data_IF_674947670741
#
_entry.id   IF_674947670741
#
_cell.length_a   1.000
_cell.length_b   1.000
_cell.length_c   1.000
_cell.angle_alpha   90.00
_cell.angle_beta   90.00
_cell.angle_gamma   90.00
#
_symmetry.space_group_name_H-M   'P 1'
#
loop_
_entity.id
_entity.type
_entity.pdbx_description
1 polymer ?
#
# COMPACT_ATOMS: atom_id res chain seq x y z
N UNK A 1 17.36 21.19 -50.26
CA UNK A 1 15.53 20.89 -50.60
C UNK A 1 15.55 19.24 -51.07
N UNK A 2 14.14 19.17 -50.56
CA UNK A 2 13.63 17.79 -50.49
C UNK A 2 14.15 16.89 -51.69
N UNK A 3 14.50 15.35 -51.13
CA UNK A 3 13.29 14.09 -52.03
C UNK A 3 13.55 13.06 -51.00
N UNK A 4 12.20 13.09 -50.22
CA UNK A 4 10.61 12.40 -50.56
C UNK A 4 11.22 10.90 -50.42
N UNK A 5 10.86 10.37 -49.14
CA UNK A 5 10.36 8.86 -49.04
C UNK A 5 9.24 8.47 -48.35
N UNK A 6 8.19 7.78 -49.20
CA UNK A 6 6.81 7.72 -48.93
C UNK A 6 7.01 6.22 -48.34
N UNK A 7 6.18 6.23 -47.51
CA UNK A 7 5.55 4.96 -46.58
C UNK A 7 5.19 3.88 -47.73
N UNK A 8 5.20 2.56 -47.49
CA UNK A 8 4.46 1.39 -47.95
C UNK A 8 4.54 0.94 -46.69
N UNK A 9 3.58 0.24 -45.66
CA UNK A 9 3.00 -0.31 -44.87
C UNK A 9 2.57 -2.22 -45.64
N UNK A 10 3.11 -2.61 -45.23
CA UNK A 10 2.52 -3.86 -45.42
C UNK A 10 1.87 -4.35 -43.76
N UNK A 11 0.33 -4.13 -43.95
CA UNK A 11 -0.58 -5.27 -42.72
C UNK A 11 -0.51 -6.91 -43.35
N UNK A 12 -0.37 -7.50 -42.69
CA UNK A 12 -1.02 -8.88 -42.66
C UNK A 12 0.39 -9.67 -42.06
N UNK A 13 -0.28 -9.92 -40.32
CA UNK A 13 -1.44 -11.31 -40.04
C UNK A 13 -0.22 -12.45 -39.96
N UNK A 14 -0.04 -12.33 -39.00
CA UNK A 14 0.15 -14.09 -38.15
C UNK A 14 0.83 -14.40 -36.74
N UNK A 15 -0.29 -14.30 -35.49
CA UNK A 15 0.26 -15.33 -34.31
C UNK A 15 0.34 -14.57 -33.24
N UNK A 16 -0.45 -13.22 -33.47
CA UNK A 16 -0.62 -12.61 -31.98
C UNK A 16 -1.74 -13.56 -30.96
N UNK A 17 -0.97 -14.41 -30.18
CA UNK A 17 -1.77 -15.39 -29.15
C UNK A 17 -2.71 -14.46 -28.96
N UNK A 18 -4.52 -14.72 -28.83
CA UNK A 18 -5.35 -14.39 -28.32
C UNK A 18 -5.27 -15.21 -27.16
N UNK A 19 -5.06 -14.45 -26.34
CA UNK A 19 -5.12 -14.35 -24.67
C UNK A 19 -6.15 -13.94 -24.36
N UNK A 20 -7.54 -14.63 -24.61
CA UNK A 20 -8.72 -13.86 -24.14
C UNK A 20 -8.41 -13.46 -22.88
N UNK A 21 -8.95 -12.08 -23.19
CA UNK A 21 -8.94 -11.24 -22.08
C UNK A 21 -10.23 -12.13 -20.96
N UNK A 22 -9.52 -12.48 -19.91
CA UNK A 22 -10.31 -13.08 -18.64
C UNK A 22 -9.73 -11.42 -17.91
N UNK A 23 -11.11 -10.15 -17.45
CA UNK A 23 -10.54 -9.81 -16.43
C UNK A 23 -9.86 -10.32 -15.55
N UNK A 24 -9.09 -10.19 -14.82
CA UNK A 24 -8.35 -10.46 -13.50
C UNK A 24 -9.18 -11.24 -12.81
N UNK A 25 -9.58 -12.05 -12.42
CA UNK A 25 -10.70 -12.74 -12.02
C UNK A 25 -11.04 -12.29 -10.86
N UNK A 26 -11.90 -11.50 -10.68
CA UNK A 26 -12.36 -10.81 -9.19
C UNK A 26 -12.64 -11.96 -8.39
N UNK A 27 -11.61 -12.35 -7.73
CA UNK A 27 -11.56 -13.68 -6.55
C UNK A 27 -11.78 -12.56 -5.80
N UNK A 28 -13.19 -12.06 -5.88
CA UNK A 28 -13.35 -11.27 -4.27
C UNK A 28 -13.00 -13.14 -3.08
N UNK A 29 -12.23 -13.08 -2.99
CA UNK A 29 -11.58 -13.53 -1.38
C UNK A 29 -12.14 -12.53 -0.73
N UNK A 30 -12.88 -13.22 0.26
CA UNK A 30 -13.56 -12.35 1.51
C UNK A 30 -12.47 -12.56 2.39
N UNK A 31 -11.65 -11.50 1.66
CA UNK A 31 -9.83 -11.42 3.03
C UNK A 31 -10.66 -11.22 4.17
N UNK A 32 -10.07 -12.31 5.10
CA UNK A 32 -10.86 -12.51 6.25
C UNK A 32 -11.07 -11.44 6.83
N UNK A 33 -11.93 -10.49 7.72
CA UNK A 33 -11.83 -9.29 8.31
C UNK A 33 -10.67 -8.59 9.03
N UNK A 34 -10.52 -9.74 9.52
CA UNK A 34 -9.36 -9.82 10.56
C UNK A 34 -7.83 -9.66 9.66
N UNK A 35 -7.68 -9.71 8.43
CA UNK A 35 -6.51 -9.13 7.57
C UNK A 35 -6.63 -8.10 7.00
N UNK A 36 -8.10 -7.83 6.46
CA UNK A 36 -8.23 -6.31 6.29
C UNK A 36 -7.91 -5.40 7.71
N UNK A 37 -8.28 -5.75 8.48
CA UNK A 37 -8.25 -4.52 9.72
C UNK A 37 -7.19 -4.44 10.22
N UNK A 38 -6.02 -5.49 9.96
CA UNK A 38 -4.49 -5.62 10.28
C UNK A 38 -3.85 -4.84 9.67
N UNK A 39 -4.48 -5.19 7.74
CA UNK A 39 -4.11 -4.57 7.36
C UNK A 39 -4.10 -2.77 7.03
N UNK A 40 -4.81 -2.21 7.69
CA UNK A 40 -5.09 -1.19 7.87
C UNK A 40 -4.49 -0.53 8.75
N UNK A 41 -4.79 -1.54 10.24
CA UNK A 41 -3.37 -0.75 11.39
C UNK A 41 -1.90 -1.25 10.87
N UNK A 42 -1.71 -1.92 10.15
CA UNK A 42 -0.17 -1.69 9.14
C UNK A 42 -0.28 -0.48 8.52
N UNK A 43 -1.19 -0.26 7.58
CA UNK A 43 -0.96 1.42 6.83
C UNK A 43 -0.71 2.55 7.72
N UNK A 44 -1.22 2.66 8.54
CA UNK A 44 -1.74 3.77 9.48
C UNK A 44 -0.41 3.83 9.90
N UNK A 45 0.26 2.68 10.94
CA UNK A 45 1.32 2.49 11.71
C UNK A 45 2.56 3.25 10.85
N UNK A 46 2.63 2.80 9.57
CA UNK A 46 3.76 3.09 8.74
C UNK A 46 3.84 4.60 8.32
N UNK A 47 2.47 5.25 8.04
CA UNK A 47 2.21 6.65 7.96
C UNK A 47 2.80 7.60 9.65
N UNK A 48 2.44 7.07 10.63
CA UNK A 48 2.30 7.55 12.07
C UNK A 48 3.94 7.35 12.05
N UNK A 49 5.14 6.48 11.66
CA UNK A 49 6.19 6.27 11.34
C UNK A 49 6.78 7.54 10.71
N UNK A 50 6.63 7.33 9.60
CA UNK A 50 6.53 8.51 8.77
C UNK A 50 6.38 10.37 9.26
N UNK A 51 5.31 10.80 9.77
CA UNK A 51 5.80 11.24 10.72
C UNK A 51 6.42 11.67 12.21
N UNK A 52 7.05 11.08 12.41
CA UNK A 52 8.00 10.44 13.03
C UNK A 52 7.21 10.19 14.84
N UNK A 53 5.84 9.51 14.14
CA UNK A 53 5.70 8.96 15.38
C UNK A 53 6.01 7.85 16.57
N UNK A 54 6.85 7.84 17.66
CA UNK A 54 7.62 7.22 18.20
C UNK A 54 6.59 5.95 19.44
N UNK A 55 6.68 4.99 18.92
CA UNK A 55 5.98 4.35 19.86
C UNK A 55 5.88 4.49 21.70
N UNK A 56 7.26 4.80 21.74
CA UNK A 56 7.26 5.09 23.06
C UNK A 56 6.94 6.46 23.69
N UNK A 57 5.62 6.97 23.01
CA UNK A 57 5.14 7.85 23.60
C UNK A 57 3.54 7.27 24.10
N UNK A 58 2.90 8.02 24.89
CA UNK A 58 1.60 7.81 25.61
C UNK A 58 0.52 7.97 23.98
N UNK A 59 -0.22 6.40 24.32
CA UNK A 59 -1.45 6.52 23.14
C UNK A 59 -2.43 7.65 23.37
N UNK A 60 -2.82 8.59 23.93
CA UNK A 60 -2.87 9.72 23.85
C UNK A 60 -2.78 10.52 22.78
N UNK A 61 -1.19 10.87 22.78
CA UNK A 61 -0.48 11.69 22.04
C UNK A 61 -0.53 10.62 20.69
N UNK A 62 -0.21 9.71 20.27
CA UNK A 62 -0.60 8.53 19.12
C UNK A 62 -2.09 9.20 18.69
N UNK A 63 -3.50 9.04 19.53
CA UNK A 63 -4.61 9.72 18.85
C UNK A 63 -4.36 11.06 18.34
N UNK A 64 -4.10 11.80 19.52
CA UNK A 64 -4.35 13.02 19.00
C UNK A 64 -3.32 13.31 17.74
N UNK A 65 -1.94 12.76 17.27
CA UNK A 65 -1.02 12.74 16.13
C UNK A 65 -1.69 12.23 15.24
N UNK A 66 -2.37 10.51 15.06
CA UNK A 66 -3.20 10.25 14.13
C UNK A 66 -4.58 11.17 13.76
N UNK A 67 -5.80 11.48 14.47
CA UNK A 67 -6.52 12.18 14.32
C UNK A 67 -5.99 13.78 13.89
N UNK A 68 -5.19 14.25 13.67
CA UNK A 68 -4.38 15.27 12.57
C UNK A 68 -4.31 14.87 11.10
N UNK A 69 -3.67 14.12 11.13
CA UNK A 69 -3.07 13.08 9.90
C UNK A 69 -4.73 12.64 9.15
N UNK A 70 -5.42 11.71 10.35
CA UNK A 70 -6.67 10.96 9.48
C UNK A 70 -8.02 11.37 10.71
N UNK A 71 -8.15 12.65 10.33
CA UNK A 71 -9.47 12.88 11.61
C UNK A 71 -10.63 11.87 11.64
N UNK A 72 -10.92 11.19 10.34
CA UNK A 72 -12.10 10.40 10.23
C UNK A 72 -11.30 8.81 10.73
N UNK A 73 -10.15 8.41 11.31
CA UNK A 73 -9.76 7.78 11.81
C UNK A 73 -10.66 6.63 13.07
N UNK A 74 -11.58 5.85 12.59
CA UNK A 74 -12.21 5.11 13.43
C UNK A 74 -11.87 4.18 14.19
N UNK A 75 -10.37 3.47 13.92
CA UNK A 75 -9.55 2.48 14.43
C UNK A 75 -8.76 2.75 15.96
N UNK A 76 -9.17 1.59 16.91
CA UNK A 76 -8.63 1.50 18.13
C UNK A 76 -7.44 1.69 18.36
N UNK A 77 -6.91 2.73 19.04
CA UNK A 77 -5.80 3.38 18.81
C UNK A 77 -4.69 2.50 19.61
N UNK A 78 -5.33 1.46 20.45
CA UNK A 78 -4.54 0.33 21.40
C UNK A 78 -3.80 -0.41 20.26
N UNK A 79 -4.95 -1.09 19.23
CA UNK A 79 -4.34 -1.92 18.35
C UNK A 79 -3.40 -0.93 17.23
N UNK A 80 -3.30 0.13 17.09
CA UNK A 80 -2.53 1.37 15.89
C UNK A 80 -1.36 1.28 16.79
N UNK A 81 -1.41 1.48 17.93
CA UNK A 81 0.11 1.42 19.19
C UNK A 81 0.67 0.66 19.00
N UNK A 82 0.08 -1.10 19.03
CA UNK A 82 0.97 -2.40 18.79
C UNK A 82 1.24 -2.69 17.49
N UNK A 83 0.67 -1.95 16.64
CA UNK A 83 0.99 -1.91 15.39
C UNK A 83 2.62 -1.03 14.54
N UNK A 84 2.38 -0.04 15.37
CA UNK A 84 3.52 0.83 15.15
C UNK A 84 4.76 0.20 16.03
N UNK A 85 4.49 0.04 17.28
CA UNK A 85 5.53 -1.19 17.85
C UNK A 85 6.24 -1.96 17.32
N UNK A 86 5.36 -2.92 16.77
CA UNK A 86 6.18 -4.38 16.06
C UNK A 86 6.96 -3.49 14.71
N UNK A 87 6.48 -2.51 14.03
CA UNK A 87 7.10 -2.28 12.61
C UNK A 87 8.23 -1.14 13.00
N UNK A 88 8.40 -0.74 14.44
CA UNK A 88 9.38 0.04 15.21
C UNK A 88 10.73 -0.85 15.43
N UNK A 89 10.34 -2.24 15.98
CA UNK A 89 11.18 -3.24 16.57
C UNK A 89 11.57 -3.96 15.32
N UNK A 90 10.43 -4.26 14.14
CA UNK A 90 11.04 -4.98 12.80
C UNK A 90 12.44 -3.64 12.22
N UNK A 91 11.92 -2.91 12.17
CA UNK A 91 12.83 -2.16 11.25
C UNK A 91 14.11 -1.92 12.07
N UNK A 92 14.31 -2.05 13.67
CA UNK A 92 15.40 -1.88 14.66
C UNK A 92 16.15 -3.29 14.30
N UNK A 93 15.59 -4.54 14.07
CA UNK A 93 15.98 -5.60 13.72
C UNK A 93 17.22 -5.77 12.11
N UNK A 94 16.38 -4.98 11.35
CA UNK A 94 16.90 -4.78 9.85
C UNK A 94 18.07 -4.22 10.03
N UNK A 95 18.62 -2.75 10.80
CA UNK A 95 19.33 -2.24 10.59
C UNK A 95 20.86 -2.69 11.43
N UNK A 96 20.57 -4.33 12.27
CA UNK A 96 21.94 -4.37 13.52
C UNK A 96 22.28 -5.63 12.79
N UNK A 97 23.67 -5.05 11.98
CA UNK A 97 24.81 -5.68 11.30
C UNK A 97 25.78 -6.25 12.16
#
# INVERSE_FOLDING_TARGET
MKKKQKLDGSVDDDKHKHVVDSPPREEEEEEDEEVVEKHRYRSMAKVAIGYSINPTVENSTITEMVHIVCPTFTLDTSKLHNAILQLYQEGKEKITF
#
